data_IF_187338611729
#
_entry.id   IF_187338611729
#
_cell.length_a   1.000
_cell.length_b   1.000
_cell.length_c   1.000
_cell.angle_alpha   90.00
_cell.angle_beta   90.00
_cell.angle_gamma   90.00
#
_symmetry.space_group_name_H-M   'P 1'
#
loop_
_entity.id
_entity.type
_entity.pdbx_description
1 polymer ?
#
# COMPACT_ATOMS: atom_id res chain seq x y z
N UNK A 1 -32.25 20.09 14.34
CA UNK A 1 -31.36 20.64 14.46
C UNK A 1 -30.14 19.49 15.28
N UNK A 2 -30.48 19.14 16.51
CA UNK A 2 -29.35 18.28 17.68
C UNK A 2 -29.78 17.12 16.56
N UNK A 3 -30.27 16.44 15.82
CA UNK A 3 -30.37 14.75 15.36
C UNK A 3 -29.02 14.87 14.13
N UNK A 4 -28.73 15.91 13.46
CA UNK A 4 -28.27 16.34 12.26
C UNK A 4 -26.70 16.30 12.84
N UNK A 5 -26.46 16.38 14.00
CA UNK A 5 -25.02 17.25 14.99
C UNK A 5 -24.31 15.24 15.01
N UNK A 6 -25.78 14.28 15.38
CA UNK A 6 -25.14 13.22 16.17
C UNK A 6 -24.69 12.02 15.41
N UNK A 7 -25.25 12.17 13.97
CA UNK A 7 -25.21 11.67 12.87
C UNK A 7 -23.26 11.47 12.06
N UNK A 8 -23.27 13.08 11.80
CA UNK A 8 -22.13 13.73 11.53
C UNK A 8 -20.79 13.18 12.44
N UNK A 9 -21.19 12.95 13.68
CA UNK A 9 -19.81 12.64 14.54
C UNK A 9 -19.86 11.03 14.33
N UNK A 10 -20.44 9.93 13.40
CA UNK A 10 -20.19 8.98 12.89
C UNK A 10 -19.49 8.99 11.29
N UNK A 11 -19.60 9.95 10.39
CA UNK A 11 -19.04 9.77 9.33
C UNK A 11 -17.82 9.65 8.87
N UNK A 12 -16.97 11.16 9.66
CA UNK A 12 -15.90 11.42 10.17
C UNK A 12 -15.06 10.79 10.48
N UNK A 13 -15.57 9.45 11.45
CA UNK A 13 -14.55 8.80 12.38
C UNK A 13 -14.46 7.83 11.30
N UNK A 14 -15.49 7.21 10.48
CA UNK A 14 -15.47 5.91 9.90
C UNK A 14 -14.37 6.47 8.58
N UNK A 15 -14.86 7.29 8.18
CA UNK A 15 -13.84 8.24 7.26
C UNK A 15 -12.51 8.13 7.56
N UNK A 16 -11.85 9.18 8.54
CA UNK A 16 -10.87 8.47 9.32
C UNK A 16 -9.99 6.84 9.56
N UNK A 17 -10.93 6.11 10.12
CA UNK A 17 -10.39 4.85 10.15
C UNK A 17 -10.49 4.22 8.57
N UNK A 18 -10.98 4.26 7.87
CA UNK A 18 -11.20 3.88 6.51
C UNK A 18 -9.74 4.21 6.04
N UNK A 19 -9.16 5.43 5.72
CA UNK A 19 -8.00 6.21 5.37
C UNK A 19 -7.07 5.54 6.30
N UNK A 20 -6.62 4.74 7.42
CA UNK A 20 -5.91 5.00 8.57
C UNK A 20 -5.11 2.72 8.01
N UNK A 21 -6.44 2.60 7.87
CA UNK A 21 -6.71 0.81 7.38
C UNK A 21 -6.12 0.87 6.10
N UNK A 22 -6.97 1.46 5.17
CA UNK A 22 -5.99 1.91 3.65
C UNK A 22 -4.75 2.23 3.59
N UNK A 23 -3.96 3.33 4.43
CA UNK A 23 -2.84 3.44 4.07
C UNK A 23 -1.83 2.78 4.81
N UNK A 24 -2.43 1.81 5.66
CA UNK A 24 -1.65 0.84 6.27
C UNK A 24 -1.55 -0.58 5.48
N UNK A 25 -2.81 -1.49 5.38
CA UNK A 25 -2.89 -2.53 4.51
C UNK A 25 -2.10 -2.47 3.49
N UNK A 26 -2.31 -1.01 2.76
CA UNK A 26 -2.06 -1.64 1.22
C UNK A 26 -0.42 -1.44 1.05
N UNK A 27 0.21 -0.98 2.00
CA UNK A 27 2.05 -0.75 1.67
C UNK A 27 2.54 -2.45 2.65
N UNK A 28 1.25 -2.77 3.44
CA UNK A 28 1.67 -4.49 4.23
C UNK A 28 1.45 -5.36 2.86
N UNK A 29 0.23 -5.33 2.33
CA UNK A 29 0.14 -6.47 0.94
C UNK A 29 1.07 -6.44 -0.34
N UNK A 30 1.81 -4.68 -0.91
CA UNK A 30 2.68 -4.50 -1.69
C UNK A 30 3.82 -5.18 -0.98
N UNK A 31 4.74 -5.05 0.61
CA UNK A 31 5.48 -5.90 1.11
C UNK A 31 5.42 -7.68 0.87
N UNK A 32 4.29 -7.98 1.34
CA UNK A 32 3.99 -9.48 0.90
C UNK A 32 4.08 -9.56 -0.21
N UNK A 33 3.53 -9.16 -1.13
CA UNK A 33 3.88 -9.01 -2.86
C UNK A 33 5.42 -8.77 -3.30
N UNK A 34 5.80 -8.45 -2.90
CA UNK A 34 7.60 -7.87 -2.87
C UNK A 34 7.94 -9.09 -2.54
N UNK A 35 7.61 -9.30 -1.28
CA UNK A 35 8.76 -10.53 -0.67
C UNK A 35 8.51 -12.06 -1.57
N UNK A 36 7.18 -12.04 -2.00
CA UNK A 36 6.99 -13.40 -2.42
C UNK A 36 6.92 -13.97 -3.74
N UNK A 37 7.27 -12.50 -4.54
CA UNK A 37 8.09 -12.15 -6.03
C UNK A 37 9.44 -12.64 -5.96
N UNK A 38 9.85 -12.83 -7.04
CA UNK A 38 11.05 -12.73 -7.42
C UNK A 38 11.67 -12.11 -8.62
N UNK A 39 12.75 -11.32 -7.92
CA UNK A 39 13.50 -9.96 -8.31
C UNK A 39 14.77 -9.93 -8.82
N UNK A 40 15.22 -9.45 -9.86
CA UNK A 40 16.31 -9.42 -10.11
C UNK A 40 17.44 -8.77 -9.41
N UNK A 41 18.61 -9.40 -8.83
CA UNK A 41 19.60 -8.99 -7.99
C UNK A 41 18.91 -8.08 -6.99
N UNK A 42 19.21 -6.64 -6.64
CA UNK A 42 19.33 -5.74 -5.48
C UNK A 42 17.56 -5.20 -5.59
N UNK A 43 16.90 -5.43 -6.42
CA UNK A 43 15.10 -4.92 -7.09
C UNK A 43 14.25 -5.32 -5.72
N UNK A 44 14.62 -6.69 -5.43
CA UNK A 44 13.43 -6.96 -4.19
C UNK A 44 13.78 -6.05 -2.97
N UNK A 45 15.13 -5.78 -2.57
CA UNK A 45 15.14 -4.65 -1.35
C UNK A 45 14.68 -3.73 -1.91
N UNK A 46 15.16 -2.69 -2.96
CA UNK A 46 15.08 -1.66 -3.56
C UNK A 46 13.48 -1.37 -3.02
N UNK A 47 12.73 -2.30 -3.91
CA UNK A 47 11.04 -1.87 -3.49
C UNK A 47 10.34 -2.27 -1.92
N UNK A 48 11.08 -3.22 -1.07
CA UNK A 48 10.97 -3.50 0.44
C UNK A 48 11.47 -1.76 1.16
N UNK A 49 12.51 -1.06 0.55
CA UNK A 49 12.73 0.28 1.18
C UNK A 49 11.90 1.17 0.95
N UNK A 50 11.57 1.23 -0.19
CA UNK A 50 10.88 2.11 -0.96
C UNK A 50 9.44 2.01 -0.23
N UNK A 51 8.68 0.55 -0.34
CA UNK A 51 7.48 0.76 0.22
C UNK A 51 7.60 1.28 1.85
N UNK A 52 8.01 0.38 2.34
CA UNK A 52 8.65 1.03 4.07
C UNK A 52 8.63 2.28 4.31
N UNK A 53 9.70 2.89 3.54
CA UNK A 53 10.18 4.78 3.82
C UNK A 53 8.81 5.39 3.58
N UNK A 54 8.03 5.17 2.26
CA UNK A 54 7.22 6.01 1.35
C UNK A 54 5.54 5.34 1.58
N UNK A 55 5.79 4.59 2.11
CA UNK A 55 4.51 4.14 2.98
C UNK A 55 3.14 3.91 1.45
N UNK A 56 2.51 4.46 1.24
CA UNK A 56 1.00 4.80 0.02
C UNK A 56 1.59 5.36 -0.64
N UNK A 57 2.97 6.03 -1.01
CA UNK A 57 3.39 6.96 -2.11
C UNK A 57 4.45 5.55 -2.43
N UNK A 58 5.33 4.88 -2.02
CA UNK A 58 6.21 3.90 -2.16
C UNK A 58 5.37 2.39 -3.12
N UNK A 59 3.82 2.20 -2.30
CA UNK A 59 3.13 1.17 -2.92
C UNK A 59 2.90 1.78 -3.80
N UNK A 60 2.26 3.07 -4.69
CA UNK A 60 1.74 3.06 -5.73
C UNK A 60 2.75 3.12 -6.88
N UNK A 61 4.41 3.56 -6.32
CA UNK A 61 5.52 3.27 -6.95
C UNK A 61 5.59 2.04 -7.50
N UNK A 62 5.37 1.04 -6.81
CA UNK A 62 5.99 -0.25 -6.35
C UNK A 62 4.29 -0.92 -7.64
N UNK A 63 3.50 -0.53 -7.01
CA UNK A 63 2.46 -0.83 -8.66
C UNK A 63 2.55 -0.64 -9.78
N UNK A 64 3.15 0.84 -10.15
CA UNK A 64 2.99 1.42 -11.32
C UNK A 64 4.75 0.57 -12.08
N UNK A 65 5.50 0.82 -11.56
CA UNK A 65 6.81 0.43 -11.44
C UNK A 65 7.23 -0.85 -11.23
N UNK A 66 7.33 -0.97 -9.92
CA UNK A 66 7.98 -2.29 -9.62
C UNK A 66 7.35 -3.60 -9.73
N UNK A 67 6.40 -3.72 -9.96
CA UNK A 67 5.41 -5.25 -10.47
C UNK A 67 6.03 -5.43 -11.72
N UNK A 68 6.79 -4.63 -12.86
CA UNK A 68 7.01 -4.48 -14.54
C UNK A 68 8.86 -5.35 -14.11
N UNK A 69 9.53 -5.04 -12.87
CA UNK A 69 10.13 -5.73 -12.49
C UNK A 69 10.74 -7.42 -12.16
N UNK A 70 9.93 -7.86 -11.91
CA UNK A 70 9.80 -9.07 -11.01
C UNK A 70 10.13 -9.81 -12.17
N UNK A 71 11.24 -10.73 -12.00
CA UNK A 71 10.99 -11.68 -12.82
C UNK A 71 10.28 -12.81 -13.56
N UNK A 72 9.64 -12.98 -15.10
CA UNK A 72 8.32 -13.53 -15.79
C UNK A 72 9.43 -14.36 -16.48
N UNK A 73 9.84 -15.69 -15.57
CA UNK A 73 10.38 -16.96 -16.42
C UNK A 73 9.70 -16.95 -17.67
N UNK A 74 10.00 -16.24 -18.68
CA UNK A 74 9.84 -16.65 -19.56
C UNK A 74 10.69 -17.75 -20.22
N UNK A 75 10.34 -19.02 -20.31
CA UNK A 75 10.69 -19.82 -21.17
C UNK A 75 10.80 -19.51 -22.96
#
# INVERSE_FOLDING_TARGET
>A
MIYIGMEIIGIWQTILIVLLIVGFLLPVIALIDILKSDFKGNDKIIWVLVVLFLNLIGTLLYFSIGRKQKITSAN
#
